data_IF_047352553744
#
_entry.id   IF_047352553744
#
_cell.length_a   1.000
_cell.length_b   1.000
_cell.length_c   1.000
_cell.angle_alpha   90.00
_cell.angle_beta   90.00
_cell.angle_gamma   90.00
#
_symmetry.space_group_name_H-M   'P 1'
#
loop_
_entity.id
_entity.type
_entity.pdbx_description
1 polymer ?
#
# COMPACT_ATOMS: atom_id res chain seq x y z
N UNK A 1 2.32 -15.16 12.18
CA UNK A 1 4.20 -14.85 11.59
C UNK A 1 4.13 -13.58 11.10
N UNK A 2 3.30 -13.05 10.60
CA UNK A 2 3.64 -11.54 9.97
C UNK A 2 3.21 -10.20 10.96
N UNK A 3 3.13 -10.74 12.32
CA UNK A 3 2.28 -9.66 13.12
C UNK A 3 3.78 -8.70 13.92
N UNK A 4 5.09 -9.04 13.90
CA UNK A 4 5.71 -8.07 14.83
C UNK A 4 6.38 -6.57 14.11
N UNK A 5 6.23 -6.77 12.45
CA UNK A 5 6.66 -6.19 11.61
C UNK A 5 5.43 -5.18 11.11
N UNK A 6 4.42 -5.84 10.46
CA UNK A 6 3.08 -5.37 9.90
C UNK A 6 2.45 -4.34 10.73
N UNK A 7 1.90 -4.44 12.02
CA UNK A 7 1.38 -3.81 13.29
C UNK A 7 0.22 -4.11 13.00
N UNK A 8 -0.47 -5.04 12.51
CA UNK A 8 -2.20 -5.24 12.13
C UNK A 8 -2.46 -4.71 10.65
N UNK A 9 -1.41 -4.14 10.06
CA UNK A 9 -2.06 -3.40 8.80
C UNK A 9 -2.98 -4.47 7.89
N UNK A 10 -2.07 -5.72 7.54
CA UNK A 10 -2.94 -6.82 7.24
C UNK A 10 -4.03 -7.06 6.87
N UNK A 11 -4.74 -6.60 8.06
CA UNK A 11 -6.31 -7.29 8.56
C UNK A 11 -6.92 -6.13 7.84
N UNK A 12 -6.82 -4.64 7.20
CA UNK A 12 -7.06 -3.79 6.44
C UNK A 12 -6.98 -3.77 4.99
N UNK A 13 -6.27 -4.81 4.68
CA UNK A 13 -5.61 -4.95 3.52
C UNK A 13 -6.52 -6.14 2.52
N UNK A 14 -7.17 -6.12 1.13
CA UNK A 14 -7.84 -7.25 0.80
C UNK A 14 -6.54 -7.74 -0.22
N UNK A 15 -6.29 -9.25 0.48
CA UNK A 15 -4.79 -9.86 0.32
C UNK A 15 -5.57 -11.35 -0.90
N UNK A 16 -5.00 -11.10 -1.77
CA UNK A 16 -5.37 -12.21 -2.69
C UNK A 16 -4.21 -13.03 -3.13
N UNK A 17 -4.04 -14.56 -3.34
CA UNK A 17 -2.87 -14.68 -3.30
C UNK A 17 -3.38 -15.88 -4.83
N UNK A 18 -2.48 -15.85 -5.51
CA UNK A 18 -2.59 -16.90 -6.86
C UNK A 18 -1.24 -17.71 -7.01
N UNK A 19 -1.74 -18.88 -7.52
CA UNK A 19 -0.87 -19.77 -7.93
C UNK A 19 0.44 -19.75 -8.49
N UNK A 20 -0.38 -19.27 -9.60
CA UNK A 20 1.12 -19.03 -10.87
C UNK A 20 1.13 -17.25 -11.29
N UNK A 21 1.91 -16.80 -11.79
CA UNK A 21 2.26 -14.92 -12.48
C UNK A 21 0.93 -15.30 -13.30
N UNK A 22 0.33 -16.24 -14.23
CA UNK A 22 -0.30 -16.80 -15.39
C UNK A 22 -1.45 -15.64 -14.89
N UNK A 23 -1.69 -16.79 -13.33
CA UNK A 23 -3.40 -15.68 -12.77
C UNK A 23 -3.61 -14.53 -12.58
N UNK A 24 -2.33 -14.28 -11.73
CA UNK A 24 -2.35 -12.80 -11.57
C UNK A 24 -2.35 -12.00 -12.37
N UNK A 25 -1.62 -12.11 -13.94
CA UNK A 25 -2.01 -11.26 -15.04
C UNK A 25 -2.99 -11.47 -15.36
N UNK A 26 -4.06 -12.86 -15.70
CA UNK A 26 -5.16 -12.48 -15.97
C UNK A 26 -5.95 -12.06 -15.15
N UNK A 27 -6.27 -12.07 -13.90
CA UNK A 27 -6.87 -11.12 -12.92
C UNK A 27 -6.77 -9.92 -13.30
N UNK A 28 -5.28 -9.46 -13.13
CA UNK A 28 -5.26 -8.40 -13.61
C UNK A 28 -6.09 -7.08 -14.98
N UNK A 29 -6.13 -8.29 -15.83
CA UNK A 29 -6.66 -7.94 -16.85
C UNK A 29 -8.30 -8.15 -17.07
N UNK A 30 -8.29 -9.40 -16.35
CA UNK A 30 -10.19 -9.00 -16.19
C UNK A 30 -10.65 -7.66 -15.28
N UNK A 31 -9.98 -7.62 -14.03
CA UNK A 31 -10.17 -5.81 -14.18
C UNK A 31 -9.59 -4.99 -14.92
N UNK A 32 -9.35 -5.09 -15.74
CA UNK A 32 -9.10 -3.71 -16.84
C UNK A 32 -7.50 -2.65 -16.22
N UNK A 33 -6.86 -3.79 -15.47
CA UNK A 33 -5.59 -3.11 -15.06
C UNK A 33 -4.92 -2.71 -15.98
N UNK A 34 -3.69 -1.81 -16.03
CA UNK A 34 -2.94 -1.67 -16.99
C UNK A 34 -1.66 -2.17 -16.46
N UNK A 35 -0.87 -3.13 -16.46
CA UNK A 35 0.27 -3.67 -15.62
C UNK A 35 1.33 -2.86 -15.69
N UNK A 36 1.77 -2.55 -14.68
CA UNK A 36 3.14 -1.62 -14.81
C UNK A 36 4.43 -2.43 -13.60
N UNK A 37 5.36 -2.65 -14.56
CA UNK A 37 6.30 -3.86 -13.60
C UNK A 37 7.53 -2.84 -12.97
N UNK A 38 8.53 -2.51 -12.01
CA UNK A 38 9.53 -2.53 -11.94
C UNK A 38 10.52 -3.40 -12.63
N UNK A 39 11.56 -2.46 -13.30
CA UNK A 39 11.98 -3.07 -13.97
C UNK A 39 13.48 -2.34 -14.12
N UNK A 40 14.98 -3.06 -13.71
CA UNK A 40 15.91 -1.70 -13.94
C UNK A 40 17.29 -2.17 -15.05
N UNK A 41 16.22 -2.87 -15.96
CA UNK A 41 17.03 -2.67 -17.43
C UNK A 41 16.75 -1.54 -18.48
N UNK A 42 17.79 -1.06 -19.47
CA UNK A 42 17.83 -0.26 -20.49
C UNK A 42 16.58 0.44 -21.14
N UNK A 43 15.50 -0.68 -20.80
CA UNK A 43 14.32 -0.86 -21.61
C UNK A 43 13.09 -0.17 -20.12
N UNK A 44 13.30 0.33 -19.18
CA UNK A 44 12.40 0.79 -18.41
C UNK A 44 12.58 2.61 -18.18
N UNK A 45 11.21 2.80 -18.41
CA UNK A 45 10.72 4.23 -17.93
C UNK A 45 11.44 4.77 -16.54
N UNK A 46 11.76 6.15 -16.52
CA UNK A 46 12.37 6.55 -14.85
C UNK A 46 10.88 7.04 -14.97
N UNK A 47 10.82 7.19 -13.47
CA UNK A 47 9.93 7.32 -12.70
C UNK A 47 10.34 8.75 -11.78
N UNK A 48 10.55 9.78 -13.17
CA UNK A 48 10.92 11.02 -12.81
C UNK A 48 10.14 11.78 -13.60
N UNK A 49 9.73 13.21 -12.78
CA UNK A 49 8.78 14.40 -13.45
C UNK A 49 8.50 14.82 -11.99
N UNK A 50 8.09 16.18 -12.38
CA UNK A 50 7.08 16.85 -11.31
C UNK A 50 5.45 16.29 -11.16
N UNK A 51 5.17 15.76 -12.45
CA UNK A 51 3.59 14.85 -12.84
C UNK A 51 4.19 13.87 -13.96
N UNK A 52 2.91 12.86 -13.55
CA UNK A 52 2.81 11.85 -14.34
C UNK A 52 1.50 11.17 -14.91
N UNK A 53 1.04 10.93 -15.84
CA UNK A 53 -0.29 10.40 -16.16
C UNK A 53 -0.27 8.97 -15.78
N UNK A 54 -1.06 8.54 -14.34
CA UNK A 54 -1.23 6.94 -14.30
C UNK A 54 -2.75 6.97 -15.02
N UNK A 55 -2.67 5.34 -15.52
CA UNK A 55 -3.58 4.78 -15.99
C UNK A 55 -5.23 4.97 -14.66
N UNK A 56 -6.12 5.01 -15.70
CA UNK A 56 -7.29 5.44 -14.48
C UNK A 56 -7.51 3.66 -13.79
N UNK A 57 -6.97 2.79 -13.57
CA UNK A 57 -6.53 1.39 -13.50
C UNK A 57 -5.67 1.02 -13.41
N UNK A 58 -4.26 0.45 -13.00
CA UNK A 58 -3.43 -0.22 -12.78
C UNK A 58 -2.86 -0.89 -11.58
N UNK A 59 -1.85 -1.56 -11.79
CA UNK A 59 -1.11 -3.07 -11.22
C UNK A 59 0.79 -1.98 -10.94
N UNK A 60 1.02 -1.96 -9.84
CA UNK A 60 2.37 -1.66 -9.64
C UNK A 60 2.51 -3.55 -9.55
N UNK A 61 3.87 -4.20 -10.17
CA UNK A 61 4.38 -5.09 -9.77
C UNK A 61 5.48 -5.07 -9.44
N UNK A 62 5.76 -4.93 -8.47
CA UNK A 62 7.36 -5.46 -7.75
C UNK A 62 7.51 -6.64 -7.84
N UNK A 63 9.54 -6.73 -7.93
CA UNK A 63 9.91 -8.42 -8.28
C UNK A 63 10.76 -8.94 -6.72
N UNK A 64 10.60 -10.16 -6.70
CA UNK A 64 11.84 -10.56 -5.64
C UNK A 64 12.84 -10.24 -5.60
N UNK A 65 13.58 -10.50 -4.23
CA UNK A 65 14.79 -9.42 -3.85
C UNK A 65 16.18 -9.96 -5.03
N UNK A 66 15.89 -11.40 -4.90
CA UNK A 66 16.97 -11.88 -6.14
C UNK A 66 17.01 -11.60 -7.25
N UNK A 67 16.14 -12.01 -7.78
CA UNK A 67 15.88 -12.06 -9.57
C UNK A 67 14.83 -10.83 -10.31
N UNK A 68 14.71 -10.13 -9.00
CA UNK A 68 13.54 -8.58 -9.74
C UNK A 68 12.44 -9.75 -9.66
N UNK A 69 11.50 -8.70 -11.56
CA UNK A 69 10.60 -9.11 -11.97
C UNK A 69 10.75 -10.21 -12.72
N UNK A 70 9.70 -11.56 -12.65
CA UNK A 70 9.56 -12.49 -13.69
C UNK A 70 9.86 -12.28 -15.36
N UNK A 71 10.54 -12.72 -15.70
CA UNK A 71 10.35 -12.61 -17.78
C UNK A 71 9.13 -12.79 -17.92
N UNK A 72 8.25 -13.19 -17.47
CA UNK A 72 6.73 -13.38 -17.61
C UNK A 72 6.19 -12.57 -17.76
N UNK A 73 5.79 -11.99 -16.62
CA UNK A 73 5.40 -11.09 -15.95
C UNK A 73 6.51 -9.34 -16.84
N UNK A 74 7.37 -9.15 -17.09
CA UNK A 74 8.09 -8.42 -18.09
C UNK A 74 7.69 -8.31 -19.45
N UNK A 75 7.54 -9.59 -20.00
CA UNK A 75 6.64 -9.52 -21.15
C UNK A 75 5.60 -9.17 -20.94
N UNK A 76 4.18 -9.08 -20.38
CA UNK A 76 3.36 -8.85 -20.19
C UNK A 76 2.37 -7.31 -19.49
N UNK A 77 4.03 -6.87 -18.74
CA UNK A 77 3.61 -5.67 -18.49
C UNK A 77 3.09 -4.11 -19.92
N UNK A 78 2.47 -3.85 -19.54
CA UNK A 78 2.33 -2.65 -20.14
C UNK A 78 3.15 -1.44 -20.29
N UNK A 79 3.78 -1.67 -19.18
CA UNK A 79 4.80 -0.12 -18.97
C UNK A 79 5.92 -0.56 -18.01
N UNK A 80 7.57 -0.39 -18.13
CA UNK A 80 8.22 -0.94 -17.18
C UNK A 80 8.64 0.49 -16.94
N UNK A 81 9.44 0.18 -15.30
CA UNK A 81 9.25 1.51 -14.75
C UNK A 81 10.67 1.37 -13.89
N UNK A 82 11.51 2.39 -13.46
CA UNK A 82 12.07 2.46 -12.74
C UNK A 82 12.31 3.58 -11.37
N UNK A 83 13.15 3.21 -10.61
CA UNK A 83 13.37 4.64 -9.74
C UNK A 83 15.00 4.84 -9.74
N UNK A 84 14.78 6.14 -10.13
CA UNK A 84 16.78 6.12 -10.65
C UNK A 84 17.19 6.25 -8.85
N UNK A 85 18.78 5.61 -9.44
CA UNK A 85 19.39 5.64 -7.68
C UNK A 85 20.84 6.51 -8.76
N UNK A 86 21.00 7.34 -7.31
CA UNK A 86 22.21 8.54 -7.68
C UNK A 86 23.53 7.13 -6.76
N UNK A 87 24.54 6.61 -7.04
CA UNK A 87 25.95 6.20 -6.28
C UNK A 87 26.66 4.95 -7.10
N UNK A 88 26.73 3.91 -6.07
CA UNK A 88 27.38 2.93 -6.59
C UNK A 88 26.50 1.38 -6.55
N UNK A 89 25.03 1.58 -6.05
CA UNK A 89 24.64 0.33 -5.77
C UNK A 89 23.34 0.25 -6.78
N UNK A 90 23.35 -0.97 -7.32
CA UNK A 90 22.27 -1.48 -8.47
C UNK A 90 21.19 -1.71 -8.21
N UNK A 91 20.56 -2.13 -6.68
CA UNK A 91 19.10 -1.69 -6.32
C UNK A 91 19.26 -1.04 -4.60
N UNK A 92 18.03 -0.97 -4.31
CA UNK A 92 17.68 -0.79 -3.36
C UNK A 92 16.40 -2.00 -2.69
N UNK A 93 16.72 -2.05 -1.37
CA UNK A 93 15.85 -3.17 -0.68
C UNK A 93 14.49 -3.09 -1.46
N UNK A 94 14.01 -4.32 -1.50
CA UNK A 94 12.60 -4.53 -2.09
C UNK A 94 11.49 -3.88 -1.44
N UNK A 95 11.53 -3.73 -0.25
CA UNK A 95 10.81 -3.25 0.78
C UNK A 95 10.87 -1.50 0.80
N UNK A 96 11.70 -0.79 0.33
CA UNK A 96 12.35 0.41 0.27
C UNK A 96 11.68 1.09 -1.16
N UNK A 97 12.14 0.31 -2.00
CA UNK A 97 11.79 0.90 -3.40
C UNK A 97 10.24 0.58 -3.53
N UNK A 98 9.67 -0.50 -3.18
CA UNK A 98 8.13 -0.32 -3.07
C UNK A 98 7.68 0.73 -2.17
N UNK A 99 8.08 1.04 -1.32
CA UNK A 99 7.70 2.35 -0.66
C UNK A 99 7.96 3.63 -1.47
N UNK A 100 9.06 3.87 -1.51
CA UNK A 100 9.08 4.74 -2.52
C UNK A 100 8.68 4.97 -3.70
N UNK A 101 8.23 3.96 -4.23
CA UNK A 101 7.53 4.08 -5.66
C UNK A 101 6.22 4.31 -5.76
N UNK A 102 5.55 3.67 -4.53
CA UNK A 102 3.86 4.17 -3.73
C UNK A 102 4.05 5.72 -3.52
N UNK A 103 5.02 6.08 -2.78
CA UNK A 103 5.20 7.39 -1.95
C UNK A 103 5.09 8.60 -3.29
N UNK A 104 5.81 8.03 -3.91
CA UNK A 104 6.07 9.22 -5.35
C UNK A 104 4.33 9.06 -6.23
N UNK A 105 3.89 7.90 -6.65
CA UNK A 105 2.52 7.82 -7.21
C UNK A 105 1.74 8.70 -6.51
N UNK A 106 1.59 8.78 -5.18
CA UNK A 106 0.80 9.77 -4.26
C UNK A 106 1.40 11.09 -4.35
N UNK A 107 2.54 11.22 -5.05
CA UNK A 107 2.30 12.83 -4.90
C UNK A 107 2.64 13.45 -6.21
N UNK A 108 2.49 12.37 -7.27
CA UNK A 108 2.09 12.70 -8.76
C UNK A 108 0.65 12.73 -9.09
N UNK A 109 -0.53 11.94 -8.49
CA UNK A 109 -1.76 11.71 -8.20
C UNK A 109 -2.28 12.01 -6.79
N UNK A 110 -2.32 13.00 -6.42
CA UNK A 110 -2.93 13.23 -4.98
C UNK A 110 -4.30 12.55 -4.87
N UNK A 111 -5.25 12.67 -5.90
CA UNK A 111 -6.11 12.73 -5.80
C UNK A 111 -6.92 11.08 -6.16
N UNK A 112 -6.03 10.49 -6.24
CA UNK A 112 -5.95 8.74 -6.50
C UNK A 112 -5.76 8.31 -4.58
N UNK A 113 -5.82 9.46 -4.03
CA UNK A 113 -6.49 9.16 -2.53
C UNK A 113 -8.06 9.25 -2.23
N UNK A 114 -8.73 7.58 -1.79
CA UNK A 114 -10.23 7.86 -1.66
C UNK A 114 -10.90 7.57 -3.01
N UNK A 115 -10.45 7.50 -4.15
CA UNK A 115 -11.14 7.13 -4.95
C UNK A 115 -11.66 5.83 -5.45
N UNK A 116 -12.26 5.36 -4.61
CA UNK A 116 -12.98 4.08 -4.18
C UNK A 116 -14.89 4.44 -4.02
N UNK A 117 -15.69 4.16 -5.19
CA UNK A 117 -16.63 3.87 -5.16
C UNK A 117 -17.39 3.79 -3.50
N UNK A 118 -18.55 4.54 -3.45
CA UNK A 118 -19.30 4.34 -2.30
C UNK A 118 -20.23 2.94 -1.41
N UNK A 119 -20.33 2.31 -3.00
CA UNK A 119 -20.89 1.32 -2.38
C UNK A 119 -19.87 0.15 -2.09
N UNK A 120 -18.65 0.16 -2.50
CA UNK A 120 -17.41 -0.57 -1.94
C UNK A 120 -16.94 0.26 -0.71
N UNK A 121 -16.74 0.88 -0.95
CA UNK A 121 -16.69 1.81 0.92
C UNK A 121 -17.02 1.14 1.71
N UNK A 122 -18.97 1.40 1.83
CA UNK A 122 -19.93 0.88 2.71
C UNK A 122 -19.75 -0.33 2.60
N UNK A 123 -19.85 -1.53 1.64
CA UNK A 123 -19.11 -3.31 1.92
C UNK A 123 -18.21 -3.04 3.17
N UNK A 124 -17.00 -2.65 2.68
CA UNK A 124 -15.59 -2.78 3.33
C UNK A 124 -15.91 -2.00 4.90
N UNK A 125 -16.73 -0.95 5.10
CA UNK A 125 -16.99 -0.51 6.72
C UNK A 125 -17.59 -1.59 7.00
N UNK A 126 -18.46 -1.81 6.84
CA UNK A 126 -19.68 -2.86 7.32
C UNK A 126 -18.71 -4.57 7.54
N UNK A 127 -17.81 -5.29 6.73
CA UNK A 127 -16.70 -5.85 6.96
C UNK A 127 -15.64 -5.44 8.12
N UNK A 128 -14.83 -4.85 7.87
CA UNK A 128 -14.05 -3.76 8.96
C UNK A 128 -14.54 -3.50 10.23
N UNK A 129 -15.84 -2.89 10.29
CA UNK A 129 -15.93 -2.56 11.93
C UNK A 129 -16.95 -3.78 12.53
N UNK A 130 -17.19 -4.99 11.97
CA UNK A 130 -17.07 -6.55 12.19
C UNK A 130 -16.35 -6.87 12.70
N UNK A 131 -15.24 -6.46 12.08
CA UNK A 131 -13.40 -7.12 12.83
C UNK A 131 -12.93 -6.19 13.63
N UNK A 132 -13.40 -5.30 14.14
CA UNK A 132 -13.07 -3.97 14.99
C UNK A 132 -13.74 -4.06 16.33
N UNK A 133 -15.01 -4.33 15.88
CA UNK A 133 -16.35 -4.62 17.33
C UNK A 133 -15.37 -5.91 18.21
N UNK A 134 -15.38 -5.98 19.74
CA UNK A 134 -15.49 -7.04 20.36
C UNK A 134 -16.42 -7.43 21.53
N UNK A 135 -17.19 -6.51 21.29
CA UNK A 135 -18.04 -7.02 22.29
C UNK A 135 -19.52 -6.02 21.71
N UNK A 136 -21.07 -6.69 21.87
CA UNK A 136 -22.05 -6.61 21.23
C UNK A 136 -22.60 -5.24 21.08
N UNK A 137 -22.43 -4.37 22.18
CA UNK A 137 -22.74 -2.81 21.96
C UNK A 137 -21.89 -2.16 20.87
N UNK A 138 -20.68 -2.47 20.80
CA UNK A 138 -20.04 -1.93 19.34
C UNK A 138 -19.76 -2.39 18.72
N UNK A 139 -20.62 -3.57 18.05
CA UNK A 139 -21.04 -3.67 16.49
C UNK A 139 -22.58 -2.92 16.67
N UNK A 140 -23.67 -3.09 17.84
CA UNK A 140 -24.42 -2.23 17.50
C UNK A 140 -24.32 -0.58 17.16
N UNK A 141 -23.41 -0.34 18.00
CA UNK A 141 -22.68 1.01 17.96
C UNK A 141 -22.31 1.13 15.94
N UNK A 142 -21.29 0.44 15.62
CA UNK A 142 -20.92 0.12 13.64
C UNK A 142 -21.77 0.17 13.30
N UNK A 143 -22.65 -0.72 13.13
CA UNK A 143 -23.53 -0.84 12.75
C UNK A 143 -24.61 0.56 12.20
N UNK A 144 -24.52 1.20 12.67
CA UNK A 144 -25.44 2.96 12.38
C UNK A 144 -23.95 3.38 12.23
N UNK A 145 -22.78 3.44 11.88
CA UNK A 145 -21.69 3.94 11.67
C UNK A 145 -20.98 3.95 9.86
N UNK A 146 -22.22 2.51 9.52
CA UNK A 146 -21.71 1.86 7.55
C UNK A 146 -22.12 3.19 7.23
N UNK A 147 -23.36 3.46 7.37
CA UNK A 147 -23.63 4.53 5.99
C UNK A 147 -23.32 6.23 6.21
N UNK A 148 -23.22 6.13 8.08
CA UNK A 148 -23.14 7.72 8.09
C UNK A 148 -21.22 7.55 9.04
N UNK A 149 -20.38 7.24 8.62
CA UNK A 149 -19.38 7.22 9.22
C UNK A 149 -18.70 8.85 10.02
N UNK A 150 -18.12 8.26 11.43
CA UNK A 150 -17.32 9.86 11.80
C UNK A 150 -16.23 10.22 10.92
N UNK A 151 -16.15 11.35 10.76
CA UNK A 151 -15.13 12.26 10.51
C UNK A 151 -14.11 11.74 10.69
N UNK A 152 -13.15 11.38 9.62
CA UNK A 152 -11.64 10.97 9.99
C UNK A 152 -10.79 11.66 10.18
N UNK A 153 -9.74 11.24 11.05
CA UNK A 153 -8.66 12.41 11.75
C UNK A 153 -8.25 13.30 10.59
N UNK A 154 -8.34 14.29 10.61
CA UNK A 154 -7.35 14.70 10.01
C UNK A 154 -5.79 15.15 10.21
N UNK A 155 -5.44 14.90 11.23
CA UNK A 155 -4.05 14.13 11.19
C UNK A 155 -3.98 13.18 12.40
N UNK A 156 -3.51 12.00 11.64
CA UNK A 156 -2.44 10.91 11.96
C UNK A 156 -1.65 10.78 13.18
N UNK A 157 -0.93 12.12 13.42
CA UNK A 157 0.17 12.35 14.34
C UNK A 157 -0.62 12.01 15.70
N UNK A 158 0.80 11.36 16.37
CA UNK A 158 -0.15 11.24 17.80
C UNK A 158 0.41 12.70 18.48
N UNK A 159 -1.05 12.63 19.20
CA UNK A 159 -1.12 14.39 20.05
C UNK A 159 0.09 14.37 20.72
N UNK A 160 0.54 15.61 21.13
CA UNK A 160 1.66 16.18 22.22
C UNK A 160 1.37 15.26 23.22
N UNK A 161 0.40 15.37 23.89
CA UNK A 161 0.76 15.00 25.83
C UNK A 161 0.59 13.39 25.40
N UNK A 162 0.44 13.22 24.46
CA UNK A 162 0.93 11.39 24.45
C UNK A 162 2.77 10.95 23.77
N UNK A 163 3.38 12.05 23.16
CA UNK A 163 4.33 12.21 23.33
C UNK A 163 5.47 12.01 24.09
N UNK A 164 5.26 11.31 25.07
CA UNK A 164 6.68 11.41 25.72
C UNK A 164 7.32 10.18 25.50
N UNK A 165 8.90 10.49 25.49
CA UNK A 165 9.65 9.86 25.29
C UNK A 165 9.72 8.50 26.04
N UNK A 166 10.03 7.33 25.38
CA UNK A 166 9.65 6.16 26.55
C UNK A 166 11.01 5.49 27.10
N UNK A 167 11.22 5.85 28.53
CA UNK A 167 12.39 5.94 28.91
C UNK A 167 12.07 4.79 30.37
N UNK A 168 13.31 4.03 30.08
CA UNK A 168 13.76 2.83 30.78
C UNK A 168 13.45 3.39 31.84
N UNK A 169 12.75 2.62 32.79
CA UNK A 169 12.15 2.76 34.01
C UNK A 169 13.85 3.21 35.00
N UNK A 170 14.89 2.27 35.17
CA UNK A 170 15.83 2.32 35.23
C UNK A 170 17.02 3.75 35.30
N UNK A 171 16.45 4.31 34.15
CA UNK A 171 16.56 5.39 33.68
C UNK A 171 16.56 6.76 34.45
N UNK A 172 14.88 6.32 34.51
CA UNK A 172 14.17 7.90 35.28
C UNK A 172 14.30 7.24 36.60
N UNK A 173 15.17 6.68 36.92
CA UNK A 173 15.24 6.82 38.74
C UNK A 173 16.95 7.09 39.05
N UNK A 174 17.65 7.77 37.97
CA UNK A 174 18.80 8.48 37.82
C UNK A 174 18.32 10.18 37.79
N UNK A 175 17.60 10.20 37.55
CA UNK A 175 17.28 12.20 37.24
C UNK A 175 15.97 12.39 38.51
#
# INVERSE_FOLDING_TARGET
>A
MYTKVARSAPAWLSIRHFKTTKDAIKAAREEKREIWATDLSQGADKLTGESMELPKKFALVVGREADGVSSEMLAAADKRVYLPLNGFAESLNLSVATALVIQKLFLYCPDMVGDMKDNERITLRRQWYMKLAKTQEQRDIYAKYVNNPPTPFSDLRRPNRHRISWIRKKIKKKQ
#
